data_IF_394603148960
#
_entry.id   IF_394603148960
#
_cell.length_a   1.000
_cell.length_b   1.000
_cell.length_c   1.000
_cell.angle_alpha   90.00
_cell.angle_beta   90.00
_cell.angle_gamma   90.00
#
_symmetry.space_group_name_H-M   'P 1'
#
loop_
_entity.id
_entity.type
_entity.pdbx_description
1 polymer ?
#
# COMPACT_ATOMS: atom_id res chain seq x y z
N UNK A 1 -76.01 12.89 63.98
CA UNK A 1 -75.52 13.57 62.17
C UNK A 1 -76.11 14.93 62.43
N UNK A 2 -75.05 15.85 61.83
CA UNK A 2 -74.75 15.81 60.28
C UNK A 2 -73.69 16.56 60.28
N UNK A 3 -72.10 16.01 59.79
CA UNK A 3 -71.04 16.86 59.51
C UNK A 3 -71.13 17.44 58.23
N UNK A 4 -71.50 18.70 57.93
CA UNK A 4 -71.25 19.80 56.77
C UNK A 4 -69.68 19.85 56.74
N UNK A 5 -69.18 19.22 55.11
CA UNK A 5 -68.09 19.03 55.00
C UNK A 5 -68.02 20.31 54.09
N UNK A 6 -67.43 21.74 54.39
CA UNK A 6 -67.31 22.95 53.58
C UNK A 6 -66.62 22.55 52.60
N UNK A 7 -66.92 22.68 51.47
CA UNK A 7 -66.34 22.67 50.46
C UNK A 7 -65.26 24.15 50.24
N UNK A 8 -64.15 24.57 49.94
CA UNK A 8 -63.34 25.47 49.73
C UNK A 8 -63.91 25.64 48.25
N UNK A 9 -64.43 27.06 47.92
CA UNK A 9 -64.39 27.68 46.64
C UNK A 9 -63.19 28.40 46.58
N UNK A 10 -62.52 27.67 45.74
CA UNK A 10 -61.12 28.10 45.24
C UNK A 10 -62.09 29.57 43.96
N UNK A 11 -60.94 30.95 44.18
CA UNK A 11 -60.86 31.74 43.80
C UNK A 11 -60.25 31.55 41.98
N UNK A 12 -60.89 32.34 41.16
CA UNK A 12 -60.70 32.04 40.00
C UNK A 12 -59.26 32.41 39.13
N UNK A 13 -58.76 33.19 40.68
CA UNK A 13 -57.41 33.81 40.47
C UNK A 13 -56.17 32.35 41.01
N UNK A 14 -56.58 31.92 41.99
CA UNK A 14 -55.44 30.61 42.59
C UNK A 14 -55.66 29.77 41.61
N UNK A 15 -56.57 29.73 40.81
CA UNK A 15 -56.42 28.52 39.61
C UNK A 15 -55.50 28.87 38.60
N UNK A 16 -55.52 29.90 38.43
CA UNK A 16 -55.06 30.85 37.02
C UNK A 16 -53.33 30.83 37.66
N UNK A 17 -52.70 31.72 38.93
CA UNK A 17 -51.23 31.36 39.22
C UNK A 17 -51.21 30.25 39.16
N UNK A 18 -51.76 28.84 39.52
CA UNK A 18 -51.26 27.89 39.46
C UNK A 18 -50.74 27.06 37.98
N UNK A 19 -52.00 27.45 37.67
CA UNK A 19 -51.76 26.97 36.50
C UNK A 19 -50.32 27.55 35.62
N UNK A 20 -50.15 29.28 35.54
CA UNK A 20 -48.86 30.02 34.98
C UNK A 20 -47.42 29.33 35.57
N UNK A 21 -47.54 28.94 37.21
CA UNK A 21 -46.60 28.36 37.45
C UNK A 21 -45.95 27.37 37.02
N UNK A 22 -46.97 25.81 36.69
CA UNK A 22 -46.86 24.92 35.71
C UNK A 22 -46.01 25.08 34.32
N UNK A 23 -47.01 25.90 33.57
CA UNK A 23 -46.16 26.41 32.58
C UNK A 23 -45.09 27.12 32.30
N UNK A 24 -44.80 27.83 33.51
CA UNK A 24 -42.97 28.36 33.84
C UNK A 24 -41.86 27.16 33.88
N UNK A 25 -42.37 26.31 34.64
CA UNK A 25 -41.75 25.16 34.87
C UNK A 25 -41.32 24.20 34.23
N UNK A 26 -42.91 24.29 32.81
CA UNK A 26 -42.35 23.33 31.76
C UNK A 26 -41.67 23.87 30.63
N UNK A 27 -41.37 25.70 30.80
CA UNK A 27 -40.71 25.68 29.43
C UNK A 27 -39.56 25.64 30.04
N UNK A 28 -38.63 26.49 31.44
CA UNK A 28 -37.66 26.16 31.93
C UNK A 28 -37.21 24.70 31.77
N UNK A 29 -37.72 24.07 32.14
CA UNK A 29 -36.94 22.40 31.83
C UNK A 29 -37.25 21.71 30.32
N UNK A 30 -37.89 22.28 29.20
CA UNK A 30 -37.47 22.52 27.52
C UNK A 30 -36.26 23.16 27.06
N UNK A 31 -36.56 24.25 27.99
CA UNK A 31 -35.13 25.55 27.57
C UNK A 31 -33.95 24.83 28.26
N UNK A 32 -34.22 24.22 29.08
CA UNK A 32 -32.70 23.01 29.97
C UNK A 32 -32.48 22.09 29.00
N UNK A 33 -33.73 21.43 28.50
CA UNK A 33 -33.13 20.68 27.96
C UNK A 33 -32.51 20.79 26.57
N UNK A 34 -33.86 21.96 25.62
CA UNK A 34 -32.43 22.50 24.18
C UNK A 34 -31.25 22.88 24.37
N UNK A 35 -30.74 23.14 25.34
CA UNK A 35 -29.51 24.20 25.69
C UNK A 35 -28.50 22.38 26.11
N UNK A 36 -29.06 21.97 26.67
CA UNK A 36 -28.19 20.51 27.08
C UNK A 36 -27.79 19.70 25.69
N UNK A 37 -29.24 19.74 24.72
CA UNK A 37 -29.20 18.88 23.49
C UNK A 37 -27.92 19.57 22.40
N UNK A 38 -27.64 20.91 22.31
CA UNK A 38 -27.16 22.07 21.65
C UNK A 38 -25.95 21.26 22.11
N UNK A 39 -25.41 21.77 23.01
CA UNK A 39 -23.78 21.64 23.72
C UNK A 39 -23.19 20.01 23.86
N UNK A 40 -24.69 19.40 24.73
CA UNK A 40 -24.34 17.77 24.83
C UNK A 40 -24.14 17.34 23.01
N UNK A 41 -24.72 17.42 21.71
CA UNK A 41 -23.97 17.32 20.77
C UNK A 41 -22.99 17.61 19.99
N UNK A 42 -22.17 18.71 20.74
CA UNK A 42 -21.03 19.10 20.24
C UNK A 42 -19.94 18.24 20.67
N UNK A 43 -20.59 17.84 22.41
CA UNK A 43 -19.51 17.10 23.39
C UNK A 43 -19.45 15.51 22.19
N UNK A 44 -20.95 14.96 21.69
CA UNK A 44 -21.07 13.75 21.24
C UNK A 44 -20.43 13.72 20.36
N UNK A 45 -20.06 14.55 19.53
CA UNK A 45 -19.09 15.12 17.94
C UNK A 45 -17.91 14.88 17.90
N UNK A 46 -17.33 15.56 18.94
CA UNK A 46 -16.01 16.02 19.52
C UNK A 46 -15.50 14.30 19.87
N UNK A 47 -16.31 13.61 20.52
CA UNK A 47 -15.90 12.17 21.51
C UNK A 47 -15.85 11.23 19.94
N UNK A 48 -17.21 10.82 19.20
CA UNK A 48 -16.71 10.31 18.03
C UNK A 48 -15.84 10.59 17.24
N UNK A 49 -15.42 12.03 17.01
CA UNK A 49 -14.10 12.09 15.93
C UNK A 49 -12.73 11.68 16.63
N UNK A 50 -13.08 11.74 18.45
CA UNK A 50 -11.53 11.67 19.11
C UNK A 50 -11.51 9.97 18.47
N UNK A 51 -12.88 9.07 19.07
CA UNK A 51 -12.90 7.43 18.52
C UNK A 51 -12.46 7.19 16.92
N UNK A 52 -12.88 7.63 16.31
CA UNK A 52 -12.12 7.44 14.51
C UNK A 52 -10.41 7.86 14.57
N UNK A 53 -10.14 8.84 15.10
CA UNK A 53 -8.79 9.23 14.98
C UNK A 53 -7.80 8.29 15.91
N UNK A 54 -8.27 8.09 17.07
CA UNK A 54 -7.78 6.56 17.89
C UNK A 54 -8.19 4.88 17.11
N UNK A 55 -9.34 5.19 16.31
CA UNK A 55 -8.88 3.58 15.49
C UNK A 55 -8.18 3.81 14.27
N UNK A 56 -7.85 5.04 13.77
CA UNK A 56 -6.90 5.25 12.40
C UNK A 56 -5.24 5.38 13.52
N UNK A 57 -5.51 5.94 14.52
CA UNK A 57 -3.98 6.12 15.23
C UNK A 57 -3.38 4.66 15.25
N UNK A 58 -2.61 4.28 13.76
CA UNK A 58 -1.30 3.55 14.59
C UNK A 58 -1.31 2.06 14.39
N UNK A 59 -2.13 1.43 14.19
CA UNK A 59 -1.92 -0.13 14.41
C UNK A 59 -2.37 -1.07 12.91
N UNK A 60 -2.51 -0.47 11.50
CA UNK A 60 -2.58 -0.83 10.31
C UNK A 60 -1.45 0.08 9.27
N UNK A 61 -1.58 1.20 9.14
CA UNK A 61 -1.29 2.04 8.14
C UNK A 61 0.31 2.12 8.32
N UNK A 62 1.06 1.95 9.73
CA UNK A 62 2.55 2.27 9.86
C UNK A 62 3.32 0.98 9.37
N UNK A 63 2.88 0.02 9.73
CA UNK A 63 3.12 -1.40 9.46
C UNK A 63 3.17 -1.83 8.61
N UNK A 64 2.03 -1.24 7.79
CA UNK A 64 1.75 -1.90 6.04
C UNK A 64 2.43 -0.81 5.39
N UNK A 65 2.62 0.59 5.38
CA UNK A 65 3.61 1.30 4.79
C UNK A 65 5.27 0.77 4.84
N UNK A 66 5.78 0.84 6.16
CA UNK A 66 6.93 0.06 6.37
C UNK A 66 7.36 -1.19 5.81
N UNK A 67 6.70 -1.73 6.02
CA UNK A 67 6.81 -3.32 5.39
C UNK A 67 6.45 -3.49 3.82
N UNK A 68 5.31 -2.99 3.43
CA UNK A 68 5.12 -2.71 1.86
C UNK A 68 6.09 -2.01 1.46
N UNK A 69 6.74 -1.02 2.18
CA UNK A 69 8.18 -0.60 1.36
C UNK A 69 9.45 -1.23 0.96
N UNK A 70 9.46 -1.79 2.29
CA UNK A 70 10.33 -2.68 2.59
C UNK A 70 10.77 -3.96 1.94
N UNK A 71 10.04 -4.31 1.69
CA UNK A 71 9.20 -5.72 0.90
C UNK A 71 9.43 -5.40 -0.65
N UNK A 72 8.99 -4.24 -1.21
CA UNK A 72 9.31 -4.54 -2.50
C UNK A 72 10.25 -3.99 -3.38
N UNK A 73 11.38 -2.78 -1.92
CA UNK A 73 12.85 -2.93 -2.38
C UNK A 73 13.42 -3.72 -2.61
N UNK A 74 13.38 -4.88 -1.32
CA UNK A 74 14.11 -5.77 -1.11
C UNK A 74 13.91 -6.99 -2.19
N UNK A 75 13.00 -7.08 -2.74
CA UNK A 75 12.09 -8.38 -3.91
C UNK A 75 12.76 -7.71 -4.74
N UNK A 76 12.38 -6.13 -5.47
CA UNK A 76 12.94 -5.29 -7.10
C UNK A 76 14.34 -5.58 -6.79
N UNK A 77 15.44 -5.76 -5.50
CA UNK A 77 17.06 -5.94 -5.60
C UNK A 77 17.31 -7.43 -5.73
N UNK A 78 16.53 -8.03 -4.95
CA UNK A 78 16.65 -9.28 -5.24
C UNK A 78 16.64 -9.87 -7.10
N UNK A 79 15.56 -9.50 -6.84
CA UNK A 79 15.38 -9.63 -8.95
C UNK A 79 16.27 -9.37 -9.77
N UNK A 80 17.08 -7.40 -9.38
CA UNK A 80 17.50 -7.20 -10.64
C UNK A 80 19.12 -7.70 -10.23
N UNK A 81 19.41 -8.43 -8.92
CA UNK A 81 20.53 -8.91 -8.42
C UNK A 81 20.83 -10.24 -8.99
N UNK A 82 19.61 -11.30 -9.24
CA UNK A 82 19.41 -12.41 -9.68
C UNK A 82 19.28 -12.27 -10.89
N UNK A 83 18.73 -11.76 -12.17
CA UNK A 83 18.74 -11.08 -13.26
C UNK A 83 20.08 -11.40 -14.21
N UNK A 84 20.66 -9.97 -13.30
CA UNK A 84 22.05 -9.30 -13.39
C UNK A 84 23.57 -10.66 -13.24
N UNK A 85 23.59 -11.69 -12.46
CA UNK A 85 24.34 -12.55 -12.19
C UNK A 85 23.41 -13.41 -13.16
N UNK A 86 22.44 -14.29 -13.00
CA UNK A 86 22.02 -15.12 -13.58
C UNK A 86 22.45 -14.91 -15.22
N UNK A 87 22.02 -13.66 -15.63
CA UNK A 87 22.21 -13.06 -17.26
C UNK A 87 24.14 -13.33 -17.52
N UNK A 88 24.85 -13.00 -16.59
CA UNK A 88 26.17 -12.23 -17.28
C UNK A 88 26.78 -14.11 -16.71
N UNK A 89 26.03 -14.86 -16.32
CA UNK A 89 26.59 -16.08 -15.86
C UNK A 89 26.33 -17.37 -16.80
N UNK A 90 24.84 -16.65 -17.26
CA UNK A 90 24.43 -17.69 -18.48
C UNK A 90 24.98 -17.11 -19.81
N UNK A 91 25.17 -16.17 -20.31
CA UNK A 91 26.02 -14.94 -20.97
C UNK A 91 27.62 -15.78 -21.51
N UNK A 92 28.14 -16.30 -20.21
CA UNK A 92 29.84 -16.38 -19.98
C UNK A 92 29.69 -17.78 -20.68
N UNK A 93 28.54 -18.67 -20.15
CA UNK A 93 28.89 -20.07 -20.14
C UNK A 93 28.40 -20.59 -21.86
N UNK A 94 27.15 -19.42 -22.62
CA UNK A 94 26.99 -19.40 -23.91
C UNK A 94 28.29 -19.31 -24.68
N UNK A 95 29.04 -17.67 -24.42
CA UNK A 95 30.27 -17.83 -25.21
C UNK A 95 31.16 -18.80 -25.31
N UNK A 96 31.65 -19.70 -23.89
CA UNK A 96 32.37 -20.52 -24.12
C UNK A 96 32.29 -21.34 -24.71
N UNK A 97 30.89 -22.16 -24.56
CA UNK A 97 29.73 -23.13 -25.60
C UNK A 97 30.25 -22.43 -27.46
N UNK A 98 29.75 -21.31 -27.43
CA UNK A 98 29.95 -20.76 -29.12
C UNK A 98 31.04 -21.23 -29.72
N UNK A 99 32.64 -20.74 -29.01
CA UNK A 99 33.70 -20.99 -28.89
C UNK A 99 34.13 -22.61 -28.96
N UNK A 100 34.37 -23.56 -28.41
CA UNK A 100 34.51 -24.59 -28.43
C UNK A 100 33.27 -25.89 -29.80
N UNK A 101 32.29 -25.00 -29.85
CA UNK A 101 31.24 -25.79 -31.10
C UNK A 101 32.54 -24.99 -32.79
N UNK A 102 32.89 -24.07 -32.66
CA UNK A 102 33.44 -22.95 -33.56
C UNK A 102 34.76 -23.78 -34.09
N UNK A 103 35.72 -24.09 -32.61
CA UNK A 103 36.81 -24.76 -32.92
C UNK A 103 36.84 -26.36 -32.94
N UNK A 104 35.72 -27.13 -32.82
CA UNK A 104 35.36 -27.94 -33.72
C UNK A 104 34.77 -28.67 -34.99
N UNK A 105 34.14 -27.41 -35.24
CA UNK A 105 33.72 -27.49 -36.73
C UNK A 105 34.41 -26.63 -37.87
N UNK A 106 35.31 -25.53 -37.29
CA UNK A 106 36.59 -25.01 -37.82
C UNK A 106 37.87 -26.61 -38.48
N UNK A 107 37.83 -27.11 -37.63
CA UNK A 107 39.06 -28.45 -38.26
C UNK A 107 38.09 -29.09 -39.09
N UNK A 108 36.90 -29.18 -39.01
CA UNK A 108 36.29 -30.07 -39.80
C UNK A 108 36.54 -29.28 -41.35
N UNK A 109 35.97 -28.36 -41.45
CA UNK A 109 35.79 -27.37 -42.19
C UNK A 109 37.06 -26.87 -43.18
N UNK A 110 38.09 -26.88 -42.80
CA UNK A 110 39.66 -26.76 -42.87
C UNK A 110 39.93 -28.14 -43.24
N UNK A 111 39.37 -29.08 -43.28
CA UNK A 111 39.93 -30.94 -43.94
C UNK A 111 39.66 -31.21 -45.24
N UNK A 112 38.00 -30.60 -45.40
CA UNK A 112 37.31 -30.73 -46.44
C UNK A 112 37.40 -29.73 -47.19
N UNK A 113 37.58 -28.33 -47.07
CA UNK A 113 38.03 -27.54 -47.66
C UNK A 113 39.58 -28.21 -48.59
N UNK A 114 40.49 -28.60 -47.76
CA UNK A 114 42.27 -28.95 -48.35
C UNK A 114 41.41 -30.01 -49.01
N UNK A 115 40.40 -31.08 -49.02
CA UNK A 115 40.10 -31.83 -50.01
C UNK A 115 39.83 -31.67 -51.41
N UNK A 116 39.16 -30.33 -51.47
CA UNK A 116 38.38 -30.02 -52.42
C UNK A 116 38.83 -28.62 -53.76
N UNK A 117 39.42 -27.94 -52.55
CA UNK A 117 40.72 -26.88 -53.30
C UNK A 117 41.41 -26.58 -52.52
N UNK A 118 42.60 -27.40 -52.48
CA UNK A 118 44.28 -27.22 -52.25
C UNK A 118 44.55 -25.30 -52.22
N UNK A 119 44.14 -24.49 -53.04
CA UNK A 119 44.88 -23.44 -53.28
C UNK A 119 44.09 -22.05 -52.02
N UNK A 120 42.96 -22.47 -51.68
CA UNK A 120 42.23 -21.50 -50.87
C UNK A 120 42.82 -21.82 -49.10
N UNK A 121 42.73 -20.31 -49.56
CA UNK A 121 43.76 -19.70 -47.97
C UNK A 121 42.41 -19.08 -47.22
N UNK A 122 42.41 -19.62 -45.52
CA UNK A 122 41.15 -19.14 -45.04
C UNK A 122 41.43 -17.86 -44.44
N UNK A 123 40.53 -17.40 -43.83
CA UNK A 123 40.50 -15.77 -43.19
C UNK A 123 41.53 -16.15 -42.24
N UNK A 124 42.74 -15.44 -41.75
CA UNK A 124 43.53 -15.78 -40.89
C UNK A 124 43.08 -15.45 -39.34
N UNK A 125 41.72 -16.12 -39.20
CA UNK A 125 41.47 -15.81 -37.78
C UNK A 125 41.93 -17.31 -36.73
N UNK A 126 41.80 -17.12 -35.80
CA UNK A 126 42.42 -18.44 -34.79
C UNK A 126 41.41 -19.19 -34.57
N UNK A 127 41.87 -20.22 -34.21
CA UNK A 127 41.14 -22.15 -34.56
C UNK A 127 39.47 -21.89 -33.72
N UNK A 128 39.50 -20.62 -32.89
CA UNK A 128 38.04 -20.12 -31.82
C UNK A 128 37.61 -19.30 -32.79
N UNK A 129 37.66 -18.41 -33.76
CA UNK A 129 36.94 -17.39 -34.64
C UNK A 129 37.32 -15.77 -33.74
N UNK A 130 38.27 -16.21 -33.18
CA UNK A 130 38.85 -14.56 -32.32
C UNK A 130 39.67 -14.21 -33.43
N UNK A 131 39.71 -12.78 -33.33
CA UNK A 131 40.25 -11.96 -33.93
C UNK A 131 41.85 -11.74 -33.21
N UNK A 132 42.93 -11.60 -34.04
CA UNK A 132 44.19 -11.83 -33.05
C UNK A 132 44.59 -10.57 -32.76
N UNK A 133 45.25 -10.76 -31.49
CA UNK A 133 45.33 -9.03 -30.94
C UNK A 133 46.07 -8.47 -31.35
N UNK A 134 47.24 -8.62 -32.40
CA UNK A 134 47.80 -7.74 -33.57
C UNK A 134 46.84 -6.77 -34.39
N UNK A 135 45.60 -7.42 -34.55
CA UNK A 135 44.68 -6.68 -35.64
C UNK A 135 43.67 -5.85 -34.77
N UNK A 136 43.71 -5.81 -33.66
CA UNK A 136 42.94 -4.88 -32.42
C UNK A 136 43.69 -3.63 -32.44
N UNK A 137 43.26 -2.50 -33.27
CA UNK A 137 44.05 -1.13 -33.51
C UNK A 137 43.77 -0.30 -32.12
#
# INVERSE_FOLDING_TARGET
>A
MSQRRSRKVQTPLEAQTNALVKLRLVEGAVSLALTLARYGSVVAVAYLGYRTIDVLAGKTTLADIGIGFLANVQISTALAWGVGVGGAWYGKRQNRLRKDTIERLQGRIQHLERQHDPQRSSSNLTRRGDTRQEDRL
#
